data_IF_337735179124
#
_entry.id   IF_337735179124
#
_cell.length_a   1.000
_cell.length_b   1.000
_cell.length_c   1.000
_cell.angle_alpha   90.00
_cell.angle_beta   90.00
_cell.angle_gamma   90.00
#
_symmetry.space_group_name_H-M   'P 1'
#
loop_
_entity.id
_entity.type
_entity.pdbx_description
1 polymer ?
#
# COMPACT_ATOMS: atom_id res chain seq x y z
N UNK A 1 14.13 19.61 -10.68
CA UNK A 1 14.19 18.77 -9.71
C UNK A 1 13.45 17.69 -10.00
N UNK A 2 13.59 16.57 -9.82
CA UNK A 2 12.72 15.23 -9.98
C UNK A 2 12.01 15.02 -8.91
N UNK A 3 11.05 15.01 -8.68
CA UNK A 3 10.05 14.06 -7.60
C UNK A 3 9.37 13.04 -7.37
N UNK A 4 9.82 12.11 -6.81
CA UNK A 4 9.19 11.04 -6.59
C UNK A 4 7.69 10.71 -5.89
N UNK A 5 7.06 10.14 -6.68
CA UNK A 5 5.60 9.77 -6.32
C UNK A 5 5.48 8.74 -5.69
N UNK A 6 5.38 8.98 -4.30
CA UNK A 6 4.88 7.47 -3.46
C UNK A 6 3.47 8.15 -3.31
N UNK A 7 2.93 6.97 -2.56
CA UNK A 7 1.39 7.02 -2.36
C UNK A 7 1.12 5.79 -1.15
N UNK A 8 0.16 6.26 -0.55
CA UNK A 8 -0.18 5.26 0.83
C UNK A 8 -1.45 4.68 1.01
N UNK A 9 -1.41 3.13 0.98
CA UNK A 9 -3.40 2.50 0.21
C UNK A 9 -3.65 1.70 1.65
N UNK A 10 -4.48 2.00 2.39
CA UNK A 10 -5.62 1.32 2.72
C UNK A 10 -6.84 0.68 2.33
N UNK A 11 -7.39 -0.07 3.45
CA UNK A 11 -8.67 -0.72 2.72
C UNK A 11 -9.90 0.45 2.00
N UNK A 12 -9.60 1.87 2.90
CA UNK A 12 -10.73 2.85 2.41
C UNK A 12 -10.14 3.18 0.77
N UNK A 13 -9.11 2.82 -0.17
CA UNK A 13 -9.10 2.80 -1.28
C UNK A 13 -9.75 1.59 -1.57
N UNK A 14 -9.91 0.61 -1.37
CA UNK A 14 -10.95 -0.47 -2.07
C UNK A 14 -10.02 -1.75 -2.66
N UNK A 15 -9.98 -2.12 -3.99
CA UNK A 15 -9.54 -3.06 -4.85
C UNK A 15 -8.47 -1.98 -5.91
N UNK A 16 -7.52 -1.48 -4.55
CA UNK A 16 -6.29 -0.40 -5.88
C UNK A 16 -5.30 -1.32 -6.35
N UNK A 17 -5.36 -0.89 -7.29
CA UNK A 17 -4.13 -1.81 -8.65
C UNK A 17 -3.41 -0.61 -8.53
N UNK A 18 -2.43 -1.61 -8.49
CA UNK A 18 -0.87 -0.74 -8.45
C UNK A 18 -0.39 -0.41 -9.77
N UNK A 19 0.04 1.09 -9.89
CA UNK A 19 0.68 1.60 -11.20
C UNK A 19 -0.55 2.53 -11.43
N UNK A 20 -1.61 2.53 -10.81
CA UNK A 20 -3.16 2.78 -11.60
C UNK A 20 -3.40 4.37 -11.27
N UNK A 21 -2.20 4.78 -10.60
CA UNK A 21 -1.68 6.34 -10.56
C UNK A 21 -1.11 7.01 -10.96
N UNK A 22 0.49 6.25 -11.03
CA UNK A 22 1.41 6.50 -11.87
C UNK A 22 1.96 6.94 -10.87
N UNK A 23 2.21 6.05 -9.63
CA UNK A 23 3.38 6.00 -8.15
C UNK A 23 4.23 5.49 -8.53
N UNK A 24 5.62 5.78 -8.06
CA UNK A 24 7.15 5.14 -8.34
C UNK A 24 7.11 4.34 -6.68
N UNK A 25 6.30 4.33 -5.89
CA UNK A 25 6.60 3.71 -4.88
C UNK A 25 5.12 3.88 -3.69
N UNK A 26 5.28 2.67 -2.58
CA UNK A 26 3.75 2.61 -2.35
C UNK A 26 4.11 2.00 -0.87
N UNK A 27 3.13 2.60 0.29
CA UNK A 27 3.61 1.77 1.60
C UNK A 27 2.07 0.96 2.00
N UNK A 28 1.79 0.35 2.37
CA UNK A 28 0.22 -0.38 2.06
C UNK A 28 0.14 -0.42 4.10
N UNK A 29 -1.03 0.00 4.24
CA UNK A 29 -1.46 -0.42 5.77
C UNK A 29 -1.18 -1.97 5.92
N UNK A 30 -1.28 -2.64 6.96
CA UNK A 30 -1.24 -3.61 7.19
C UNK A 30 -1.88 -4.00 8.40
N UNK A 31 -2.15 -3.31 9.73
CA UNK A 31 -2.58 -3.35 10.81
C UNK A 31 -3.22 -2.11 11.49
N UNK A 32 -3.58 -2.23 12.35
CA UNK A 32 -4.16 -0.99 12.87
C UNK A 32 -4.37 -1.71 14.95
N UNK A 33 -3.83 -1.33 15.67
CA UNK A 33 -4.18 -1.09 16.81
C UNK A 33 -3.72 -2.30 17.26
N UNK A 34 -4.35 -3.40 18.00
CA UNK A 34 -3.64 -4.94 18.44
C UNK A 34 -4.90 -5.85 18.11
N UNK A 35 -5.96 -5.59 16.76
CA UNK A 35 -7.02 -6.32 17.05
C UNK A 35 -7.55 -6.29 15.71
N UNK A 36 -7.12 -5.18 14.71
CA UNK A 36 -7.34 -4.76 13.25
C UNK A 36 -6.40 -5.19 12.09
N UNK A 37 -6.64 -6.37 10.76
CA UNK A 37 -6.00 -6.69 10.12
C UNK A 37 -6.79 -6.12 8.74
N UNK A 38 -6.05 -5.35 8.04
CA UNK A 38 -6.56 -4.60 6.62
C UNK A 38 -6.71 -5.51 5.55
N UNK A 39 -8.09 -5.93 5.41
CA UNK A 39 -8.88 -6.71 4.51
C UNK A 39 -8.15 -6.69 3.07
N UNK A 40 -7.52 -5.49 2.28
CA UNK A 40 -6.93 -5.23 1.43
C UNK A 40 -5.69 -5.44 1.45
N UNK A 41 -4.87 -6.14 2.20
CA UNK A 41 -3.51 -6.01 2.51
C UNK A 41 -3.04 -6.90 1.37
N UNK A 42 -3.03 -7.89 1.35
CA UNK A 42 -3.09 -9.29 0.64
C UNK A 42 -3.15 -9.09 -1.07
N UNK A 43 -3.93 -8.36 -0.81
CA UNK A 43 -4.05 -8.00 -2.38
C UNK A 43 -3.58 -7.04 -3.14
N UNK A 44 -3.10 -6.07 -2.41
CA UNK A 44 -2.24 -4.76 -3.17
C UNK A 44 -0.48 -5.77 -2.80
N UNK A 45 -0.37 -6.09 -1.89
CA UNK A 45 0.78 -7.07 -1.44
C UNK A 45 1.43 -7.59 -2.93
N UNK A 46 0.71 -8.55 -3.01
CA UNK A 46 0.46 -9.49 -4.12
C UNK A 46 1.05 -9.10 -5.27
N UNK A 47 0.18 -7.82 -5.56
CA UNK A 47 0.21 -6.92 -6.78
C UNK A 47 2.08 -6.46 -6.99
N UNK A 48 2.46 -6.16 -5.66
CA UNK A 48 3.54 -5.11 -5.65
C UNK A 48 4.97 -6.07 -5.57
N UNK A 49 4.72 -6.96 -5.51
CA UNK A 49 5.55 -7.90 -5.41
C UNK A 49 5.77 -8.44 -6.10
N UNK A 50 4.95 -8.64 -7.05
CA UNK A 50 4.82 -9.18 -8.69
C UNK A 50 5.48 -8.01 -9.41
N UNK A 51 5.78 -6.75 -9.00
CA UNK A 51 5.67 -5.21 -9.57
C UNK A 51 7.65 -4.50 -9.64
N UNK A 52 8.12 -3.85 -9.69
CA UNK A 52 9.53 -3.20 -9.94
C UNK A 52 9.11 -2.16 -8.87
N UNK A 53 7.95 -2.02 -8.69
CA UNK A 53 7.89 -0.82 -7.80
C UNK A 53 7.97 -0.69 -6.18
N UNK A 54 9.14 0.24 -5.77
CA UNK A 54 9.72 -0.36 -4.44
C UNK A 54 8.47 0.17 -3.46
N UNK A 55 8.37 -0.87 -2.06
CA UNK A 55 7.06 -0.76 -1.32
C UNK A 55 7.48 -1.08 0.03
N UNK A 56 6.64 -0.68 1.39
CA UNK A 56 6.66 -1.13 2.54
C UNK A 56 5.60 -1.38 2.84
N UNK A 57 5.88 -1.26 4.43
CA UNK A 57 3.87 -1.61 5.04
C UNK A 57 3.97 -0.54 6.46
N UNK A 58 2.68 -0.66 6.56
CA UNK A 58 2.97 0.66 7.59
C UNK A 58 1.74 -0.45 8.78
N UNK A 59 1.81 0.15 10.00
CA UNK A 59 1.32 -0.07 11.23
C UNK A 59 0.15 1.44 11.37
N UNK A 60 -1.22 1.52 11.86
CA UNK A 60 -1.28 2.39 12.68
C UNK A 60 -1.81 2.58 13.81
N UNK A 61 -1.12 3.20 14.66
CA UNK A 61 -1.73 2.99 16.24
C UNK A 61 -2.34 2.75 17.20
N UNK A 62 -3.60 3.09 16.59
CA UNK A 62 -5.00 3.02 16.94
C UNK A 62 -5.37 4.17 18.29
#
# INVERSE_FOLDING_TARGET
>A
MMVLKFVDVASHQGNYVVGSSGEEGVIVKATQGTGYVNENFAFVAQQLTNSNIPWGIYHYAG
#
